data_IF_810454301839
#
_entry.id   IF_810454301839
#
_cell.length_a   1.000
_cell.length_b   1.000
_cell.length_c   1.000
_cell.angle_alpha   90.00
_cell.angle_beta   90.00
_cell.angle_gamma   90.00
#
_symmetry.space_group_name_H-M   'P 1'
#
loop_
_entity.id
_entity.type
_entity.pdbx_description
1 polymer ?
#
# COMPACT_ATOMS: atom_id res chain seq x y z
N UNK A 1 -26.07 -10.64 -7.95
CA UNK A 1 -26.64 -9.81 -6.99
C UNK A 1 -25.71 -9.71 -5.58
N UNK A 2 -25.50 -10.63 -5.17
CA UNK A 2 -24.40 -10.93 -3.95
C UNK A 2 -22.79 -10.75 -4.29
N UNK A 3 -22.56 -11.16 -5.41
CA UNK A 3 -21.34 -10.61 -6.21
C UNK A 3 -20.66 -9.31 -6.22
N UNK A 4 -22.17 -8.32 -6.92
CA UNK A 4 -21.92 -6.95 -6.48
C UNK A 4 -21.80 -6.25 -4.96
N UNK A 5 -23.07 -7.15 -4.32
CA UNK A 5 -22.35 -6.27 -2.71
C UNK A 5 -21.12 -6.51 -2.55
N UNK A 6 -20.41 -7.54 -2.56
CA UNK A 6 -19.36 -7.95 -2.04
C UNK A 6 -18.00 -6.82 -2.88
N UNK A 7 -18.13 -6.60 -4.36
CA UNK A 7 -17.23 -5.94 -4.47
C UNK A 7 -17.84 -4.62 -4.07
N UNK A 8 -18.76 -4.02 -3.88
CA UNK A 8 -19.34 -2.47 -3.09
C UNK A 8 -18.67 -2.42 -1.83
N UNK A 9 -18.99 -3.42 -1.07
CA UNK A 9 -18.48 -3.61 0.47
C UNK A 9 -16.62 -3.79 0.05
N UNK A 10 -16.06 -4.29 -0.72
CA UNK A 10 -15.08 -4.17 -0.66
C UNK A 10 -14.10 -2.86 -1.45
N UNK A 11 -14.81 -2.63 -2.29
CA UNK A 11 -14.42 -1.02 -2.66
C UNK A 11 -14.90 -0.07 -1.70
N UNK A 12 -15.49 0.22 -1.13
CA UNK A 12 -15.54 1.13 -0.09
C UNK A 12 -15.10 1.34 1.11
N UNK A 13 -14.76 0.12 1.63
CA UNK A 13 -13.69 -0.54 2.63
C UNK A 13 -12.34 0.34 2.26
N UNK A 14 -11.92 -0.30 0.82
CA UNK A 14 -10.52 0.30 0.48
C UNK A 14 -10.40 1.68 0.68
N UNK A 15 -11.92 2.62 -0.41
CA UNK A 15 -12.18 4.03 0.42
C UNK A 15 -11.69 4.04 1.60
N UNK A 16 -12.46 4.11 2.84
CA UNK A 16 -12.56 4.18 4.19
C UNK A 16 -11.14 4.08 4.71
N UNK A 17 -10.41 3.24 4.17
CA UNK A 17 -9.34 2.95 4.78
C UNK A 17 -8.16 4.06 3.86
N UNK A 18 -8.78 4.35 2.94
CA UNK A 18 -7.11 5.30 2.70
C UNK A 18 -7.54 6.94 2.31
N UNK A 19 -8.58 7.03 3.08
CA UNK A 19 -9.60 7.84 3.25
C UNK A 19 -8.53 8.26 4.94
N UNK A 20 -9.19 7.57 5.74
CA UNK A 20 -8.00 7.31 7.41
C UNK A 20 -6.91 7.76 7.50
N UNK A 21 -6.32 6.92 6.49
CA UNK A 21 -4.80 6.77 7.00
C UNK A 21 -4.32 8.86 6.37
N UNK A 22 -5.02 9.02 5.13
CA UNK A 22 -4.48 10.34 4.63
C UNK A 22 -5.11 11.67 5.47
N UNK A 23 -6.42 11.07 6.20
CA UNK A 23 -7.06 12.28 6.95
C UNK A 23 -6.03 12.96 7.68
N UNK A 24 -5.50 11.94 8.62
CA UNK A 24 -4.93 12.22 9.73
C UNK A 24 -3.59 13.28 9.52
N UNK A 25 -3.19 12.59 8.15
CA UNK A 25 -1.97 13.63 7.95
C UNK A 25 -2.17 14.83 7.99
N UNK A 26 -2.95 15.48 7.33
CA UNK A 26 -3.43 16.62 7.34
C UNK A 26 -3.28 17.40 8.87
N UNK A 27 -4.42 17.11 9.17
CA UNK A 27 -4.78 17.25 10.64
C UNK A 27 -4.27 17.49 11.89
N UNK A 28 -2.99 16.63 11.40
CA UNK A 28 -1.65 16.22 12.71
C UNK A 28 -1.62 17.82 13.16
N UNK A 29 -0.75 18.59 12.32
CA UNK A 29 -0.51 20.01 13.20
C UNK A 29 -1.24 20.54 14.03
N UNK A 30 -3.37 20.52 13.67
CA UNK A 30 -3.69 21.50 14.99
C UNK A 30 -4.14 19.61 16.15
N UNK A 31 -4.39 18.57 15.72
CA UNK A 31 -4.17 17.56 16.57
C UNK A 31 -3.28 17.97 17.60
N UNK A 32 -2.04 17.84 17.35
CA UNK A 32 -0.50 18.27 17.88
C UNK A 32 -1.41 19.70 18.89
N UNK A 33 -1.59 20.75 18.70
CA UNK A 33 -1.91 21.82 19.32
C UNK A 33 -3.15 21.60 20.22
N UNK A 34 -4.00 20.68 19.73
CA UNK A 34 -4.87 20.70 20.54
C UNK A 34 -5.03 19.74 21.40
N UNK A 35 -4.29 18.47 21.39
CA UNK A 35 -3.90 17.08 22.27
C UNK A 35 -2.50 17.39 22.80
N UNK A 36 -1.68 18.53 22.72
CA UNK A 36 -0.63 18.81 23.21
C UNK A 36 0.19 17.82 23.01
N UNK A 37 0.65 17.02 21.76
CA UNK A 37 1.54 16.95 21.36
C UNK A 37 3.02 17.03 21.73
N UNK A 38 4.28 16.71 21.74
CA UNK A 38 5.80 17.03 21.66
C UNK A 38 5.82 16.58 20.34
N UNK A 39 6.79 17.18 19.51
CA UNK A 39 7.50 16.75 18.46
C UNK A 39 7.40 15.18 18.03
N UNK A 40 8.16 14.31 18.95
CA UNK A 40 8.36 13.34 18.85
C UNK A 40 6.87 12.22 19.07
N UNK A 41 5.89 12.44 19.75
CA UNK A 41 4.52 12.09 19.93
C UNK A 41 4.05 12.37 17.93
N UNK A 42 4.09 13.64 17.42
CA UNK A 42 3.70 13.87 16.27
C UNK A 42 4.18 12.50 15.00
N UNK A 43 5.27 12.05 15.49
CA UNK A 43 6.09 11.45 14.91
C UNK A 43 5.28 9.99 14.92
N UNK A 44 4.88 9.78 15.58
CA UNK A 44 3.91 8.59 16.46
C UNK A 44 2.76 8.22 16.20
N UNK A 45 1.95 9.42 15.39
CA UNK A 45 0.69 8.80 14.67
C UNK A 45 0.32 8.38 13.84
N UNK A 46 1.59 8.69 12.62
CA UNK A 46 1.09 8.01 11.23
C UNK A 46 1.60 6.51 11.23
N UNK A 47 3.03 6.33 12.43
CA UNK A 47 3.89 4.89 12.58
C UNK A 47 2.80 4.06 13.02
N UNK A 48 2.23 4.70 14.56
CA UNK A 48 1.31 3.35 15.10
C UNK A 48 0.57 2.38 14.40
N UNK A 49 0.18 3.58 13.55
CA UNK A 49 -0.97 3.31 12.50
C UNK A 49 -0.14 2.06 11.82
N UNK A 50 0.57 2.52 10.82
CA UNK A 50 1.62 1.71 9.89
C UNK A 50 1.93 1.01 10.89
N UNK A 51 2.93 0.58 11.64
CA UNK A 51 3.40 -0.80 12.34
C UNK A 51 2.82 -1.69 12.62
N UNK A 52 1.04 -1.15 13.13
CA UNK A 52 0.10 -2.07 13.39
C UNK A 52 -0.18 -3.02 11.84
N UNK A 53 -0.57 -1.46 10.90
CA UNK A 53 -0.73 -2.79 9.82
C UNK A 53 -0.59 -3.40 9.68
N UNK A 54 1.04 -3.42 9.42
CA UNK A 54 2.09 -4.29 8.89
C UNK A 54 2.46 -5.77 9.89
N UNK A 55 2.11 -5.37 11.50
CA UNK A 55 2.18 -6.05 12.59
C UNK A 55 1.15 -7.31 12.45
N UNK A 56 0.20 -6.91 12.38
CA UNK A 56 -1.46 -7.98 12.86
C UNK A 56 -1.64 -8.59 11.18
N UNK A 57 -1.34 -7.95 9.94
CA UNK A 57 -1.85 -8.58 8.80
C UNK A 57 -1.79 -10.23 8.41
N UNK A 58 -0.83 -10.49 8.38
CA UNK A 58 -0.24 -12.17 8.80
C UNK A 58 -1.16 -12.74 9.99
N UNK A 59 -0.98 -12.57 11.04
CA UNK A 59 -1.34 -13.53 12.34
C UNK A 59 -2.50 -13.38 12.24
N UNK A 60 -3.44 -12.19 11.86
CA UNK A 60 -5.03 -11.78 11.64
C UNK A 60 -5.49 -12.22 10.31
N UNK A 61 -4.70 -12.66 9.22
CA UNK A 61 -5.20 -13.56 8.04
C UNK A 61 -5.96 -15.11 8.84
N UNK A 62 -4.85 -15.33 9.60
CA UNK A 62 -5.05 -17.02 10.21
C UNK A 62 -6.71 -16.87 10.92
N UNK A 63 -6.33 -15.80 11.89
CA UNK A 63 -7.38 -16.18 12.58
C UNK A 63 -9.10 -15.41 11.58
N UNK A 64 -8.92 -14.72 10.64
CA UNK A 64 -10.23 -14.50 9.51
C UNK A 64 -10.80 -15.85 9.11
N UNK A 65 -9.42 -16.69 8.30
CA UNK A 65 -9.63 -17.95 7.81
C UNK A 65 -10.43 -18.91 8.73
N UNK A 66 -10.05 -18.82 9.81
CA UNK A 66 -10.41 -19.92 10.71
C UNK A 66 -11.67 -19.17 11.37
N UNK A 67 -11.83 -18.07 11.46
CA UNK A 67 -13.56 -17.80 12.21
C UNK A 67 -14.33 -17.21 11.42
N UNK A 68 -14.05 -16.88 10.08
CA UNK A 68 -14.84 -16.77 9.08
C UNK A 68 -14.47 -15.30 8.75
N UNK A 69 -14.47 -15.57 7.39
CA UNK A 69 -13.91 -13.76 6.84
C UNK A 69 -15.10 -12.92 6.97
N UNK A 70 -16.99 -13.13 6.68
CA UNK A 70 -17.12 -12.33 6.85
C UNK A 70 -17.69 -12.24 8.21
N UNK A 71 -17.53 -13.11 9.01
CA UNK A 71 -17.96 -12.81 10.63
C UNK A 71 -16.39 -11.62 11.18
N UNK A 72 -15.59 -12.23 10.63
CA UNK A 72 -14.42 -11.09 11.27
C UNK A 72 -14.73 -9.56 10.38
N UNK A 73 -14.68 -9.40 9.61
CA UNK A 73 -14.98 -8.62 8.76
C UNK A 73 -15.79 -7.51 9.40
N UNK A 74 -17.05 -8.17 9.99
CA UNK A 74 -18.00 -7.79 10.55
C UNK A 74 -17.04 -6.69 12.28
N UNK A 75 -16.64 -7.93 12.82
CA UNK A 75 -16.53 -7.51 14.12
C UNK A 75 -14.88 -6.22 13.64
N UNK A 76 -13.94 -6.41 12.59
CA UNK A 76 -12.92 -4.95 12.06
C UNK A 76 -13.95 -3.78 11.87
N UNK A 77 -15.38 -3.98 11.35
CA UNK A 77 -16.08 -2.75 11.20
C UNK A 77 -16.43 -2.42 12.37
N UNK A 78 -17.09 -3.15 13.99
CA UNK A 78 -16.88 -2.73 15.01
C UNK A 78 -15.55 -1.95 15.50
N UNK A 79 -14.75 -2.94 15.68
CA UNK A 79 -13.20 -2.08 16.17
C UNK A 79 -12.71 -0.85 16.03
N UNK A 80 -13.14 -0.71 13.97
CA UNK A 80 -12.92 0.30 13.11
C UNK A 80 -13.73 1.61 13.67
N UNK A 81 -15.13 1.69 14.05
CA UNK A 81 -15.77 2.46 14.55
C UNK A 81 -15.76 2.79 15.63
N UNK A 82 -15.70 1.84 16.90
CA UNK A 82 -14.80 2.22 18.10
C UNK A 82 -13.97 3.11 18.10
N UNK A 83 -12.62 3.02 17.22
CA UNK A 83 -11.18 3.81 17.41
C UNK A 83 -11.85 5.16 16.73
N UNK A 84 -12.44 5.26 15.69
CA UNK A 84 -12.88 6.50 15.54
C UNK A 84 -13.62 7.36 16.50
N UNK A 85 -14.44 6.46 17.22
CA UNK A 85 -15.22 7.23 18.95
C UNK A 85 -14.24 7.63 19.66
N UNK A 86 -12.91 6.58 19.74
CA UNK A 86 -11.72 7.10 20.85
C UNK A 86 -11.21 8.25 19.82
N UNK A 87 -11.02 8.35 19.03
CA UNK A 87 -10.30 9.56 18.16
C UNK A 87 -11.12 10.72 18.39
N UNK A 88 -12.43 10.45 18.31
CA UNK A 88 -13.00 12.26 18.38
C UNK A 88 -12.85 12.59 19.89
N UNK A 89 -13.38 11.72 20.42
CA UNK A 89 -13.20 12.05 22.30
C UNK A 89 -11.99 11.69 22.83
N UNK A 90 -10.94 11.94 21.86
CA UNK A 90 -9.48 12.05 22.35
C UNK A 90 -9.16 13.21 23.20
N UNK A 91 -8.82 13.14 24.87
CA UNK A 91 -8.59 14.53 25.25
C UNK A 91 -7.30 14.54 25.41
N UNK A 92 -5.96 13.93 25.53
CA UNK A 92 -5.08 13.64 25.74
C UNK A 92 -4.08 12.45 24.09
N UNK A 93 -2.94 12.86 23.95
CA UNK A 93 -2.44 12.15 23.39
C UNK A 93 -2.13 10.61 22.99
N UNK A 94 -1.83 10.14 24.32
CA UNK A 94 -1.92 8.73 24.10
C UNK A 94 -3.50 7.91 24.20
N UNK A 95 -4.47 8.47 24.36
CA UNK A 95 -5.64 8.29 24.17
C UNK A 95 -6.16 8.01 22.16
N UNK A 96 -5.13 9.46 22.10
CA UNK A 96 -5.39 9.05 20.18
C UNK A 96 -4.58 8.28 19.65
N UNK A 97 -3.50 7.88 20.16
CA UNK A 97 -2.41 7.16 19.62
C UNK A 97 -3.08 6.10 19.69
N UNK A 98 -3.85 5.78 21.00
CA UNK A 98 -4.64 4.08 20.83
C UNK A 98 -5.29 4.10 19.92
N UNK A 99 -6.16 5.07 19.36
CA UNK A 99 -7.28 4.97 18.47
C UNK A 99 -6.33 4.60 17.48
N UNK A 100 -5.26 4.91 17.12
CA UNK A 100 -4.37 4.97 15.80
C UNK A 100 -4.06 3.36 15.73
N UNK A 101 -3.60 3.19 16.91
CA UNK A 101 -3.00 1.72 16.75
C UNK A 101 -4.61 0.88 16.58
N UNK A 102 -5.50 0.84 17.06
CA UNK A 102 -6.34 -0.12 16.95
C UNK A 102 -6.69 0.42 15.34
N UNK A 103 -7.00 1.68 15.00
CA UNK A 103 -7.06 1.43 13.27
C UNK A 103 -6.21 0.85 12.76
N UNK A 104 -5.33 0.73 12.86
CA UNK A 104 -4.46 0.21 12.08
C UNK A 104 -4.55 -0.96 12.34
N UNK A 105 -4.70 -1.64 13.42
CA UNK A 105 -4.72 -3.41 13.49
C UNK A 105 -5.99 -3.69 12.51
N UNK A 106 -7.75 -2.93 12.93
CA UNK A 106 -8.92 -3.19 11.81
C UNK A 106 -8.37 -2.94 10.31
N UNK A 107 -7.67 -2.24 10.38
CA UNK A 107 -7.52 -1.82 8.45
C UNK A 107 -6.57 -2.70 8.29
N UNK A 108 -5.47 -3.61 8.92
CA UNK A 108 -4.72 -4.62 8.66
C UNK A 108 -5.52 -6.22 8.31
N UNK A 109 -6.30 -6.43 9.03
CA UNK A 109 -7.71 -7.45 9.23
C UNK A 109 -8.61 -6.93 7.77
N UNK A 110 -8.89 -5.80 7.48
CA UNK A 110 -9.90 -5.25 6.78
C UNK A 110 -9.17 -5.71 5.19
N UNK A 111 -7.84 -5.43 4.87
CA UNK A 111 -7.38 -5.48 4.09
C UNK A 111 -6.89 -6.89 3.59
N UNK A 112 -6.79 -7.86 4.18
CA UNK A 112 -6.73 -9.44 4.08
C UNK A 112 -8.02 -9.39 3.63
N UNK A 113 -9.30 -9.19 4.40
CA UNK A 113 -10.82 -9.87 4.65
C UNK A 113 -11.09 -8.99 2.95
N UNK A 114 -10.62 -8.07 2.45
CA UNK A 114 -11.13 -8.06 0.79
C UNK A 114 -10.53 -8.56 0.10
N UNK A 115 -9.64 -9.07 -0.10
CA UNK A 115 -8.94 -9.89 -0.83
C UNK A 115 -9.53 -11.37 -1.25
N UNK A 116 -9.96 -11.68 0.22
CA UNK A 116 -10.64 -13.28 0.51
C UNK A 116 -12.02 -12.99 -0.15
N UNK A 117 -12.38 -11.51 0.27
CA UNK A 117 -14.10 -12.06 -0.10
C UNK A 117 -14.20 -11.58 -1.76
N UNK A 118 -13.22 -11.51 -2.30
CA UNK A 118 -13.22 -11.18 -3.79
C UNK A 118 -12.58 -12.94 -4.47
N UNK A 119 -12.09 -12.94 -4.12
CA UNK A 119 -10.94 -14.25 -4.74
C UNK A 119 -12.43 -15.61 -4.00
N UNK A 120 -12.68 -15.56 -2.87
CA UNK A 120 -13.73 -16.83 -2.84
C UNK A 120 -15.11 -16.41 -3.34
N UNK A 121 -15.65 -15.72 -3.57
CA UNK A 121 -16.54 -15.43 -4.33
C UNK A 121 -17.05 -14.88 -6.01
N UNK A 122 -15.80 -14.53 -6.00
CA UNK A 122 -16.04 -14.49 -7.82
C UNK A 122 -15.71 -15.04 -8.66
N UNK A 123 -15.89 -15.14 -9.92
CA UNK A 123 -15.46 -15.76 -11.04
C UNK A 123 -14.37 -15.63 -11.17
N UNK A 124 -13.10 -16.70 -11.10
CA UNK A 124 -11.75 -15.99 -11.70
C UNK A 124 -11.68 -14.78 -12.72
N UNK A 125 -12.46 -15.06 -13.78
CA UNK A 125 -12.88 -13.94 -14.61
C UNK A 125 -12.76 -12.46 -14.04
N UNK A 126 -13.52 -12.44 -13.21
CA UNK A 126 -14.12 -11.25 -12.85
C UNK A 126 -13.58 -10.73 -11.89
N UNK A 127 -12.51 -11.58 -10.28
CA UNK A 127 -11.08 -11.03 -10.01
C UNK A 127 -11.04 -9.79 -10.26
N UNK A 128 -10.09 -10.00 -11.53
CA UNK A 128 -9.14 -8.73 -12.04
C UNK A 128 -10.07 -7.31 -12.00
N UNK A 129 -11.40 -7.32 -12.71
CA UNK A 129 -11.99 -6.49 -12.62
C UNK A 129 -12.78 -5.49 -11.29
N UNK A 130 -12.71 -6.93 -10.55
CA UNK A 130 -13.39 -6.14 -8.89
C UNK A 130 -11.82 -5.62 -8.28
N UNK A 131 -10.84 -6.32 -8.18
CA UNK A 131 -9.45 -5.63 -8.14
C UNK A 131 -9.42 -4.37 -8.66
N UNK A 132 -9.68 -4.15 -10.13
CA UNK A 132 -9.40 -2.86 -10.49
C UNK A 132 -11.10 -1.54 -9.67
N UNK A 133 -11.73 -1.91 -9.58
CA UNK A 133 -12.91 -1.03 -8.65
C UNK A 133 -12.37 -0.36 -7.24
N UNK A 134 -11.51 -1.70 -6.64
CA UNK A 134 -11.34 -1.70 -5.41
C UNK A 134 -10.00 -0.61 -5.45
N UNK A 135 -9.23 -0.65 -6.25
CA UNK A 135 -7.83 0.24 -6.64
C UNK A 135 -8.69 1.36 -6.65
N UNK A 136 -9.79 1.69 -7.61
CA UNK A 136 -9.75 3.23 -8.15
C UNK A 136 -10.72 3.46 -6.73
N UNK A 137 -11.55 2.65 -6.22
CA UNK A 137 -12.18 3.36 -4.76
C UNK A 137 -10.78 4.12 -3.92
N UNK A 138 -10.00 3.47 -3.53
CA UNK A 138 -8.32 3.46 -2.93
C UNK A 138 -8.30 4.35 -3.19
N UNK A 139 -7.85 4.67 -4.72
CA UNK A 139 -7.06 6.18 -5.10
C UNK A 139 -8.05 7.34 -4.97
N UNK A 140 -9.74 7.27 -5.45
CA UNK A 140 -10.31 8.45 -4.37
C UNK A 140 -10.62 8.72 -3.30
N UNK A 141 -10.62 7.84 -2.36
CA UNK A 141 -10.25 8.10 -0.78
C UNK A 141 -8.90 9.16 -0.84
N UNK A 142 -7.82 8.39 -1.23
CA UNK A 142 -6.00 9.23 -0.95
C UNK A 142 -6.67 10.80 -1.80
N UNK A 143 -7.18 10.79 -2.59
CA UNK A 143 -7.27 12.38 -3.50
C UNK A 143 -8.08 13.17 -2.45
N UNK A 144 -9.23 12.52 -2.22
CA UNK A 144 -10.61 13.16 -1.44
C UNK A 144 -9.88 14.10 0.37
N UNK A 145 -9.29 13.08 0.46
CA UNK A 145 -8.76 12.69 2.07
C UNK A 145 -8.09 14.34 2.42
N UNK A 146 -6.87 14.67 1.66
CA UNK A 146 -6.39 15.94 2.32
C UNK A 146 -7.62 16.82 2.09
N UNK A 147 -8.19 17.43 1.03
CA UNK A 147 -9.43 18.26 0.69
C UNK A 147 -10.58 18.35 1.28
N UNK A 148 -10.98 17.20 1.82
CA UNK A 148 -12.04 16.82 2.74
C UNK A 148 -11.37 17.47 4.30
N UNK A 149 -10.68 17.72 4.49
CA UNK A 149 -10.17 17.38 6.05
C UNK A 149 -9.83 19.05 6.09
N UNK A 150 -8.91 19.25 5.26
CA UNK A 150 -8.74 21.27 4.98
C UNK A 150 -9.90 22.30 4.85
N UNK A 151 -10.89 21.14 4.17
CA UNK A 151 -12.51 22.51 4.23
C UNK A 151 -12.77 22.05 5.20
N UNK A 152 -13.28 20.78 6.22
CA UNK A 152 -14.03 20.78 7.48
C UNK A 152 -13.20 21.32 8.41
N UNK A 153 -12.01 21.50 8.34
CA UNK A 153 -10.69 22.39 9.51
C UNK A 153 -11.28 23.40 9.49
N UNK A 154 -11.39 24.14 8.43
CA UNK A 154 -11.61 25.79 7.90
C UNK A 154 -12.86 26.18 8.82
N UNK A 155 -13.74 25.43 8.62
CA UNK A 155 -14.94 25.32 9.35
C UNK A 155 -15.34 25.38 10.46
N UNK A 156 -14.62 23.96 10.70
CA UNK A 156 -14.98 23.43 12.57
C UNK A 156 -13.75 23.22 12.79
N UNK A 157 -13.84 21.61 13.05
CA UNK A 157 -12.47 21.09 14.05
C UNK A 157 -12.41 19.71 13.27
N UNK A 158 -10.93 19.10 13.24
CA UNK A 158 -10.55 17.47 12.72
C UNK A 158 -11.53 16.90 13.82
N UNK A 159 -12.07 16.81 14.61
CA UNK A 159 -13.33 15.85 14.80
C UNK A 159 -14.01 15.86 14.29
N UNK A 160 -15.01 16.98 13.75
CA UNK A 160 -15.98 17.02 13.18
C UNK A 160 -15.74 16.03 11.59
N UNK A 161 -14.41 16.17 11.58
CA UNK A 161 -13.96 15.48 10.08
C UNK A 161 -14.17 13.97 10.58
N UNK A 162 -13.85 13.23 11.63
CA UNK A 162 -13.56 11.89 11.34
C UNK A 162 -15.56 11.17 11.74
N UNK A 163 -16.40 12.39 12.05
CA UNK A 163 -17.78 11.80 12.09
C UNK A 163 -18.13 11.18 10.78
N UNK A 164 -17.38 11.81 9.54
CA UNK A 164 -17.87 11.05 7.88
C UNK A 164 -17.60 9.50 8.06
N UNK A 165 -16.96 8.81 8.89
CA UNK A 165 -16.97 7.69 9.19
C UNK A 165 -17.41 6.76 9.81
N UNK A 166 -18.13 7.64 10.29
CA UNK A 166 -19.55 6.63 10.86
C UNK A 166 -20.48 6.55 10.32
N UNK A 167 -21.10 6.96 9.49
CA UNK A 167 -22.07 6.44 8.17
C UNK A 167 -21.62 5.54 7.61
N UNK A 168 -20.48 6.01 6.86
CA UNK A 168 -19.59 4.76 5.90
C UNK A 168 -19.27 3.11 6.36
N UNK A 169 -19.03 3.34 7.58
CA UNK A 169 -18.65 2.14 8.55
C UNK A 169 -20.11 1.43 8.72
N UNK A 170 -21.84 2.14 9.14
CA UNK A 170 -22.53 1.66 9.83
C UNK A 170 -22.76 1.13 8.07
N UNK A 171 -22.89 1.85 6.57
CA UNK A 171 -23.09 1.26 5.42
C UNK A 171 -22.62 0.00 5.56
N UNK A 172 -21.29 -0.33 5.27
CA UNK A 172 -20.10 -1.47 5.06
C UNK A 172 -21.09 -2.22 5.98
N UNK A 173 -21.57 -1.93 7.66
CA UNK A 173 -21.68 -3.12 8.67
C UNK A 173 -23.01 -4.03 7.77
N UNK A 174 -23.71 -3.09 7.40
CA UNK A 174 -25.61 -3.28 6.93
C UNK A 174 -25.52 -3.66 5.68
N UNK A 175 -24.30 -3.69 4.77
CA UNK A 175 -24.36 -4.32 3.26
C UNK A 175 -23.25 -5.97 4.11
N UNK A 176 -22.71 -5.71 4.74
CA UNK A 176 -22.12 -7.03 4.69
C UNK A 176 -22.85 -8.16 5.27
N UNK A 177 -23.76 -7.52 6.34
CA UNK A 177 -24.70 -8.53 7.21
C UNK A 177 -25.57 -9.08 6.09
N UNK A 178 -26.08 -8.42 5.34
CA UNK A 178 -26.51 -8.87 4.19
C UNK A 178 -25.86 -9.79 3.25
N UNK A 179 -24.62 -10.58 2.96
CA UNK A 179 -24.21 -11.43 2.10
C UNK A 179 -24.61 -12.60 3.10
N UNK A 180 -25.28 -13.27 2.90
CA UNK A 180 -25.57 -14.64 3.40
C UNK A 180 -24.56 -15.90 3.05
N UNK A 181 -23.26 -15.82 2.53
CA UNK A 181 -21.80 -17.24 2.25
C UNK A 181 -21.14 -16.60 3.50
N UNK A 182 -20.64 -17.78 3.99
CA UNK A 182 -19.59 -17.62 5.23
C UNK A 182 -18.49 -19.00 4.40
N UNK A 183 -17.44 -17.79 4.39
CA UNK A 183 -16.03 -18.29 4.45
C UNK A 183 -14.75 -19.07 5.49
N UNK A 184 -14.61 -20.04 5.68
CA UNK A 184 -13.89 -20.67 7.03
C UNK A 184 -12.94 -22.03 6.45
N UNK A 185 -12.06 -22.04 6.54
CA UNK A 185 -11.04 -23.19 6.59
C UNK A 185 -11.39 -23.57 8.02
N UNK A 186 -10.75 -25.26 8.23
CA UNK A 186 -10.73 -26.35 8.98
C UNK A 186 -9.92 -25.06 10.29
N UNK A 187 -10.51 -25.47 11.45
CA UNK A 187 -10.22 -24.78 12.60
C UNK A 187 -9.15 -25.69 13.35
N UNK A 188 -7.56 -24.93 13.20
CA UNK A 188 -6.53 -25.91 13.40
C UNK A 188 -6.01 -24.99 14.73
N UNK A 189 -5.19 -25.31 15.70
CA UNK A 189 -4.27 -24.48 17.22
C UNK A 189 -3.77 -23.17 16.24
N UNK A 190 -4.07 -22.34 16.50
CA UNK A 190 -3.15 -20.79 16.29
C UNK A 190 -1.82 -20.70 17.31
N UNK A 191 -0.70 -20.43 16.70
CA UNK A 191 0.30 -20.35 16.58
C UNK A 191 0.81 -19.25 17.16
N UNK A 192 0.55 -19.15 19.01
CA UNK A 192 0.46 -17.94 19.83
C UNK A 192 1.67 -17.19 19.98
N UNK A 193 2.91 -18.38 19.75
CA UNK A 193 4.63 -17.81 20.04
C UNK A 193 4.83 -17.12 18.61
N UNK A 194 4.70 -17.93 17.44
CA UNK A 194 4.96 -17.62 16.15
C UNK A 194 4.23 -16.28 16.18
N UNK A 195 3.05 -16.00 16.00
CA UNK A 195 2.35 -14.55 16.12
C UNK A 195 3.14 -13.72 16.97
N UNK A 196 3.04 -13.73 18.08
CA UNK A 196 3.88 -12.76 18.84
C UNK A 196 5.58 -12.53 18.12
N UNK A 197 5.90 -13.55 18.12
CA UNK A 197 7.39 -12.97 17.39
C UNK A 197 7.49 -12.49 16.44
N UNK A 198 6.43 -12.83 15.28
CA UNK A 198 6.27 -11.86 14.06
C UNK A 198 5.48 -10.64 14.50
N UNK A 199 4.44 -10.29 14.96
CA UNK A 199 4.44 -8.81 15.81
C UNK A 199 5.47 -8.31 16.57
N UNK A 200 6.25 -8.83 17.26
CA UNK A 200 7.50 -7.68 17.90
C UNK A 200 8.24 -7.53 16.60
N UNK A 201 8.57 -8.62 15.45
CA UNK A 201 9.45 -8.40 14.75
C UNK A 201 9.11 -7.18 13.50
N UNK A 202 8.50 -7.41 13.34
CA UNK A 202 7.61 -6.06 12.15
C UNK A 202 7.20 -4.74 13.14
N UNK A 203 6.93 -4.70 13.90
CA UNK A 203 6.85 -3.42 14.60
C UNK A 203 8.44 -3.01 15.19
N UNK A 204 9.13 -3.62 15.47
CA UNK A 204 10.57 -3.57 15.68
C UNK A 204 11.21 -2.96 14.24
N UNK A 205 10.89 -3.40 13.27
CA UNK A 205 11.37 -3.59 11.88
C UNK A 205 11.42 -1.86 11.45
N UNK A 206 9.60 -1.67 11.50
CA UNK A 206 9.16 -0.35 10.92
C UNK A 206 9.79 0.42 11.73
N UNK A 207 9.52 0.41 13.22
CA UNK A 207 10.25 1.66 13.95
C UNK A 207 11.64 1.78 13.45
N UNK A 208 12.37 0.99 13.57
CA UNK A 208 13.75 1.18 13.89
C UNK A 208 14.12 1.64 11.99
N UNK A 209 13.43 1.20 10.98
CA UNK A 209 13.40 1.39 9.82
C UNK A 209 12.96 3.59 9.80
N UNK A 210 12.32 3.60 10.69
CA UNK A 210 11.77 4.98 10.63
C UNK A 210 12.20 5.94 11.60
N UNK A 211 13.10 5.67 12.41
CA UNK A 211 14.04 6.65 13.27
C UNK A 211 15.28 6.52 12.68
N UNK A 212 15.62 5.61 12.18
CA UNK A 212 17.39 5.55 11.75
C UNK A 212 18.09 5.99 12.01
N UNK A 213 18.35 6.41 13.25
CA UNK A 213 19.54 6.66 14.03
C UNK A 213 20.09 5.56 14.87
N UNK A 214 21.45 5.85 15.76
CA UNK A 214 21.56 4.59 15.94
C UNK A 214 20.99 3.67 16.45
N UNK A 215 20.13 4.14 17.54
CA UNK A 215 18.89 3.16 18.19
C UNK A 215 18.34 2.42 17.12
N UNK A 216 18.03 2.88 16.25
CA UNK A 216 16.85 2.16 14.89
C UNK A 216 18.08 1.60 14.05
N UNK A 217 19.33 1.46 14.01
CA UNK A 217 20.17 0.80 13.46
C UNK A 217 19.95 -0.53 13.92
N UNK A 218 20.40 -0.16 15.58
CA UNK A 218 20.39 -1.44 16.61
C UNK A 218 18.87 -2.28 16.62
N UNK A 219 17.66 -1.67 16.08
CA UNK A 219 16.26 -1.96 16.30
C UNK A 219 15.96 -3.09 14.94
N UNK A 220 16.75 -2.58 13.55
CA UNK A 220 16.63 -3.11 12.39
C UNK A 220 17.76 -4.28 12.92
N UNK A 221 18.87 -4.60 12.81
CA UNK A 221 19.69 -5.66 12.91
C UNK A 221 18.52 -6.54 14.46
N UNK A 222 18.05 -6.11 15.31
CA UNK A 222 17.18 -7.39 16.04
C UNK A 222 16.24 -7.85 15.63
N UNK A 223 15.57 -7.05 15.02
CA UNK A 223 14.46 -7.63 14.22
C UNK A 223 14.49 -8.69 12.75
N UNK A 224 15.96 -8.67 12.20
CA UNK A 224 16.27 -9.64 11.38
C UNK A 224 16.91 -10.97 12.22
N UNK A 225 17.30 -10.82 13.42
CA UNK A 225 17.65 -11.76 13.99
C UNK A 225 16.28 -12.33 14.91
N UNK A 226 15.21 -11.96 14.70
CA UNK A 226 13.69 -12.07 15.16
C UNK A 226 12.87 -13.01 14.29
N UNK A 227 13.38 -12.78 12.70
CA UNK A 227 12.75 -12.63 11.98
C UNK A 227 13.55 -14.44 11.29
N UNK A 228 14.94 -14.55 11.71
CA UNK A 228 15.30 -15.75 11.84
C UNK A 228 15.22 -16.59 12.33
N UNK A 229 14.93 -16.29 14.43
CA UNK A 229 13.88 -17.22 14.64
C UNK A 229 12.62 -17.50 14.79
N UNK A 230 11.60 -16.72 14.10
CA UNK A 230 10.46 -16.34 13.45
C UNK A 230 10.40 -17.78 12.30
N UNK A 231 11.24 -17.65 11.39
CA UNK A 231 11.26 -18.53 10.76
C UNK A 231 12.06 -19.94 10.78
N UNK A 232 12.90 -20.13 12.24
CA UNK A 232 12.97 -21.56 12.51
C UNK A 232 11.99 -22.01 13.38
N UNK A 233 10.96 -21.35 14.21
CA UNK A 233 9.95 -21.97 14.62
C UNK A 233 8.84 -21.87 13.83
N UNK A 234 8.34 -21.08 12.98
CA UNK A 234 7.50 -21.87 11.82
C UNK A 234 7.83 -23.10 11.47
N UNK A 235 8.91 -23.52 10.51
CA UNK A 235 9.45 -24.73 10.25
C UNK A 235 9.05 -26.06 11.42
N UNK A 236 9.01 -25.23 12.50
CA UNK A 236 8.86 -26.56 13.60
C UNK A 236 7.40 -27.06 13.84
N UNK A 237 6.63 -25.44 13.94
CA UNK A 237 4.87 -25.90 14.16
C UNK A 237 4.50 -26.69 13.25
N UNK A 238 3.43 -27.95 13.45
CA UNK A 238 2.93 -28.53 12.25
C UNK A 238 1.62 -27.37 12.04
N UNK A 239 1.10 -26.17 12.71
CA UNK A 239 0.47 -25.39 12.32
C UNK A 239 1.09 -23.98 12.03
N UNK A 240 1.68 -23.49 10.96
CA UNK A 240 2.24 -22.35 10.99
C UNK A 240 1.31 -21.07 10.65
N UNK A 241 1.63 -19.95 11.42
CA UNK A 241 0.81 -18.79 11.04
C UNK A 241 1.00 -18.40 9.69
N UNK A 242 2.04 -18.56 8.72
CA UNK A 242 2.17 -18.69 7.64
C UNK A 242 3.26 -19.68 6.71
N UNK A 243 2.68 -20.53 5.35
CA UNK A 243 3.04 -21.59 5.02
C UNK A 243 3.94 -21.07 3.64
N UNK A 244 5.39 -21.05 4.79
CA UNK A 244 6.45 -20.86 3.88
C UNK A 244 7.33 -21.81 2.86
N UNK A 245 5.96 -22.48 2.46
CA UNK A 245 6.51 -23.05 1.18
C UNK A 245 6.29 -22.04 -0.43
N UNK A 246 4.82 -21.50 -0.03
CA UNK A 246 4.98 -20.39 -0.83
C UNK A 246 6.42 -19.21 -1.23
N UNK A 247 6.94 -18.77 -0.38
CA UNK A 247 7.98 -18.64 -1.06
C UNK A 247 8.94 -18.84 -1.96
N UNK A 248 8.47 -20.30 -1.88
CA UNK A 248 9.63 -21.15 -3.17
C UNK A 248 9.49 -21.31 -4.31
N UNK A 249 7.98 -20.67 -4.16
CA UNK A 249 7.73 -19.93 -6.01
C UNK A 249 8.18 -18.55 -6.14
N UNK A 250 8.87 -19.03 -7.11
CA UNK A 250 9.44 -17.77 -7.90
C UNK A 250 8.64 -16.88 -8.46
N UNK A 251 7.59 -17.25 -8.82
CA UNK A 251 6.48 -16.63 -9.52
C UNK A 251 5.57 -15.62 -8.08
N UNK A 252 5.59 -16.50 -7.21
CA UNK A 252 4.81 -15.88 -6.02
C UNK A 252 5.89 -14.92 -5.33
N UNK A 253 6.52 -14.72 -5.12
CA UNK A 253 8.08 -13.84 -4.56
C UNK A 253 8.48 -12.89 -5.58
N UNK A 254 8.25 -12.79 -6.88
CA UNK A 254 8.07 -11.96 -7.48
C UNK A 254 6.92 -11.03 -7.55
N UNK A 255 5.92 -11.42 -7.72
CA UNK A 255 4.36 -10.38 -7.68
C UNK A 255 4.20 -9.86 -6.17
N UNK A 256 4.81 -10.54 -5.31
CA UNK A 256 5.42 -9.53 -3.99
C UNK A 256 6.39 -8.79 -3.66
N UNK A 257 7.78 -9.00 -4.37
CA UNK A 257 8.86 -8.04 -4.88
C UNK A 257 7.78 -6.91 -5.49
N UNK A 258 7.49 -7.20 -6.46
CA UNK A 258 6.65 -5.93 -7.31
C UNK A 258 6.15 -5.18 -6.61
N UNK A 259 5.10 -5.69 -6.03
CA UNK A 259 3.82 -5.01 -4.98
C UNK A 259 4.56 -4.07 -4.19
N UNK A 260 5.71 -4.74 -3.24
CA UNK A 260 6.51 -3.89 -2.31
C UNK A 260 7.43 -2.71 -3.12
N UNK A 261 8.11 -2.82 -4.33
CA UNK A 261 8.39 -1.73 -5.50
C UNK A 261 7.59 -0.59 -5.78
N UNK A 262 6.49 -1.23 -6.11
CA UNK A 262 5.31 -0.26 -6.55
C UNK A 262 5.33 0.69 -5.28
N UNK A 263 4.93 -0.08 -4.48
CA UNK A 263 4.18 1.27 -3.43
C UNK A 263 5.57 1.94 -2.46
N UNK A 264 6.64 1.61 -2.51
CA UNK A 264 8.23 2.20 -1.92
C UNK A 264 8.08 3.57 -3.23
N UNK A 265 8.66 2.92 -4.75
CA UNK A 265 8.84 4.06 -5.34
C UNK A 265 7.76 4.97 -5.76
N UNK A 266 6.25 4.59 -5.55
CA UNK A 266 5.35 5.77 -5.99
C UNK A 266 5.11 6.34 -4.36
N UNK A 267 5.69 6.15 -3.13
CA UNK A 267 5.62 6.51 -2.08
C UNK A 267 6.73 8.00 -1.80
N UNK A 268 8.00 7.19 -1.85
CA UNK A 268 9.28 8.22 -1.72
C UNK A 268 9.46 9.38 -2.91
N UNK A 269 8.67 9.43 -4.34
CA UNK A 269 8.52 10.23 -5.40
C UNK A 269 7.33 11.46 -4.84
N UNK A 270 6.44 10.67 -4.27
CA UNK A 270 5.31 11.81 -3.85
C UNK A 270 6.23 12.95 -2.84
N UNK A 271 6.56 12.20 -1.77
CA UNK A 271 7.54 13.39 -0.96
C UNK A 271 9.09 14.09 -1.42
N UNK A 272 9.47 13.46 -2.46
CA UNK A 272 10.67 13.83 -2.95
C UNK A 272 10.74 15.28 -3.69
N UNK A 273 9.24 14.78 -4.49
CA UNK A 273 8.73 16.02 -5.29
C UNK A 273 8.32 17.06 -4.85
N UNK A 274 7.68 16.95 -3.70
CA UNK A 274 7.04 17.84 -2.75
C UNK A 274 8.01 18.98 -2.52
N UNK A 275 9.01 18.53 -1.46
CA UNK A 275 10.47 18.74 -0.87
C UNK A 275 10.90 19.69 -2.11
N UNK A 276 11.22 19.18 -3.18
CA UNK A 276 12.14 19.77 -4.45
C UNK A 276 11.26 21.08 -4.88
N UNK A 277 9.70 20.85 -5.20
CA UNK A 277 9.38 22.00 -5.75
C UNK A 277 9.15 23.18 -4.68
N UNK A 278 8.75 22.83 -3.36
CA UNK A 278 8.75 23.47 -2.66
C UNK A 278 10.14 24.75 -1.92
N UNK A 279 11.11 23.82 -1.91
CA UNK A 279 12.49 24.47 -1.23
C UNK A 279 13.35 24.44 -2.71
N UNK A 280 13.51 24.21 -3.41
CA UNK A 280 14.49 24.26 -4.74
C UNK A 280 13.84 25.43 -5.43
N UNK A 281 12.68 25.33 -5.83
CA UNK A 281 12.36 25.72 -6.97
C UNK A 281 11.42 26.93 -6.44
N UNK A 282 10.91 27.34 -5.42
CA UNK A 282 10.32 27.72 -4.19
C UNK A 282 8.79 27.94 -4.90
N UNK A 283 8.05 27.21 -5.37
CA UNK A 283 6.80 27.21 -5.81
C UNK A 283 6.05 27.21 -4.46
N UNK A 284 4.55 28.33 -4.42
CA UNK A 284 3.42 27.81 -3.90
C UNK A 284 2.97 26.65 -3.49
N UNK A 285 2.67 26.29 -1.96
CA UNK A 285 2.13 24.90 -1.55
C UNK A 285 1.01 24.72 -2.70
N UNK A 286 0.00 25.89 -3.06
CA UNK A 286 -1.27 25.60 -3.56
C UNK A 286 -1.10 25.24 -4.78
N UNK A 287 0.11 25.62 -5.46
CA UNK A 287 0.49 24.51 -7.27
C UNK A 287 1.41 23.43 -6.48
N UNK A 288 1.66 23.27 -5.96
CA UNK A 288 2.89 22.11 -6.06
C UNK A 288 1.17 21.00 -5.77
N UNK A 289 0.32 21.19 -4.96
CA UNK A 289 -0.38 20.62 -4.63
C UNK A 289 -1.20 20.41 -5.91
N UNK A 290 -2.04 21.39 -6.53
CA UNK A 290 -2.19 21.04 -8.14
C UNK A 290 -1.84 19.44 -8.86
N UNK A 291 -0.11 19.99 -8.76
CA UNK A 291 0.53 19.34 -9.39
C UNK A 291 0.59 17.66 -8.98
N UNK A 292 0.80 17.52 -7.42
CA UNK A 292 0.41 16.45 -7.15
C UNK A 292 -0.72 15.82 -7.20
N UNK A 293 -1.85 16.78 -7.85
CA UNK A 293 -3.34 15.42 -7.98
C UNK A 293 -3.05 14.77 -9.36
N UNK A 294 -2.41 15.28 -10.03
CA UNK A 294 -1.99 14.68 -11.73
C UNK A 294 -1.98 12.67 -11.34
N UNK A 295 -1.55 12.89 -11.11
CA UNK A 295 -0.88 11.03 -10.58
C UNK A 295 -2.51 10.56 -10.33
N UNK A 296 -3.22 10.82 -8.84
CA UNK A 296 -4.02 9.94 -8.16
C UNK A 296 -4.97 10.19 -8.71
N UNK A 297 -5.60 11.18 -10.07
CA UNK A 297 -6.62 11.29 -10.89
C UNK A 297 -6.65 9.94 -12.16
N UNK A 298 -5.25 10.39 -12.62
CA UNK A 298 -5.00 8.96 -13.62
C UNK A 298 -5.07 7.69 -13.02
N UNK A 299 -4.21 7.84 -11.73
CA UNK A 299 -4.69 6.23 -11.17
C UNK A 299 -5.83 5.63 -11.32
N UNK A 300 -7.02 6.71 -11.30
CA UNK A 300 -8.57 6.13 -10.50
C UNK A 300 -8.90 5.66 -11.86
N UNK A 301 -8.59 6.33 -12.80
CA UNK A 301 -8.93 5.92 -14.49
C UNK A 301 -9.18 5.25 -14.91
N UNK A 302 -7.61 4.68 -14.58
CA UNK A 302 -6.93 3.31 -14.99
C UNK A 302 -6.67 2.13 -14.34
N UNK A 303 -6.82 2.13 -12.84
CA UNK A 303 -7.12 1.50 -12.32
C UNK A 303 -8.04 -0.02 -12.40
N UNK A 304 -9.27 0.43 -12.56
CA UNK A 304 -10.63 0.20 -13.44
C UNK A 304 -9.92 -0.78 -14.71
N UNK A 305 -9.71 0.39 -15.53
CA UNK A 305 -9.03 -0.42 -16.53
C UNK A 305 -8.53 -1.42 -16.56
N UNK A 306 -7.13 -1.20 -15.60
CA UNK A 306 -6.25 -2.32 -15.91
C UNK A 306 -6.95 -3.79 -14.89
N UNK A 307 -7.94 -3.46 -14.57
CA UNK A 307 -8.36 -4.64 -13.95
C UNK A 307 -9.26 -5.38 -15.35
N UNK A 308 -9.59 -4.70 -15.83
CA UNK A 308 -10.86 -5.07 -16.87
C UNK A 308 -9.94 -5.93 -18.23
N UNK A 309 -8.80 -5.35 -18.16
CA UNK A 309 -7.76 -5.58 -19.21
C UNK A 309 -7.35 -7.55 -18.94
N UNK A 310 -6.93 -7.94 -17.28
CA UNK A 310 -6.53 -8.93 -17.06
C UNK A 310 -7.57 -10.30 -17.47
N UNK A 311 -8.65 -9.88 -18.24
CA UNK A 311 -9.76 -10.94 -18.78
C UNK A 311 -9.22 -10.99 -20.36
N UNK A 312 -8.62 -10.40 -20.78
CA UNK A 312 -7.76 -10.45 -22.39
C UNK A 312 -6.07 -10.75 -22.37
N UNK A 313 -5.23 -10.14 -21.57
CA UNK A 313 -4.20 -9.90 -21.70
C UNK A 313 -3.45 -10.61 -20.07
N UNK A 314 -1.98 -11.74 -19.80
CA UNK A 314 -1.54 -11.68 -18.99
C UNK A 314 -1.42 -10.81 -17.62
N UNK A 315 -1.99 -11.12 -16.59
CA UNK A 315 -1.36 -10.07 -15.24
C UNK A 315 0.09 -9.17 -15.47
N UNK A 316 1.04 -10.63 -15.69
CA UNK A 316 2.50 -10.22 -15.76
C UNK A 316 2.71 -8.96 -16.66
N UNK A 317 2.30 -9.30 -17.79
CA UNK A 317 2.55 -8.78 -18.78
C UNK A 317 2.43 -6.96 -18.93
N UNK A 318 0.71 -6.90 -17.83
CA UNK A 318 0.25 -5.80 -17.51
C UNK A 318 0.94 -4.85 -16.55
N UNK A 319 1.29 -5.71 -15.12
CA UNK A 319 2.47 -5.27 -14.18
C UNK A 319 3.41 -4.90 -14.80
N UNK A 320 4.35 -5.86 -15.58
CA UNK A 320 5.52 -5.62 -16.03
C UNK A 320 5.83 -3.78 -17.12
N UNK A 321 4.46 -3.98 -17.52
CA UNK A 321 4.99 -2.88 -18.16
C UNK A 321 4.04 -1.20 -17.55
N UNK A 322 3.24 -1.77 -16.77
CA UNK A 322 3.08 -0.58 -15.61
C UNK A 322 4.54 -0.48 -15.09
N UNK A 323 5.21 -1.32 -14.59
CA UNK A 323 6.42 -1.13 -13.85
C UNK A 323 7.40 0.00 -14.81
N UNK A 324 7.23 -0.55 -16.52
CA UNK A 324 8.03 0.17 -17.11
C UNK A 324 7.29 1.69 -17.32
N UNK A 325 6.50 2.24 -17.10
CA UNK A 325 5.92 3.69 -16.92
C UNK A 325 6.45 4.04 -15.55
N UNK A 326 6.42 3.55 -14.37
CA UNK A 326 7.16 4.21 -12.96
C UNK A 326 8.56 3.71 -13.38
N UNK A 327 8.98 3.41 -13.41
CA UNK A 327 10.92 3.28 -13.94
C UNK A 327 11.09 4.58 -14.70
N UNK A 328 10.12 5.13 -16.46
CA UNK A 328 10.69 5.65 -16.70
C UNK A 328 10.22 7.05 -16.21
N UNK A 329 9.47 7.14 -14.88
CA UNK A 329 9.04 8.27 -14.05
C UNK A 329 10.09 8.48 -13.65
N UNK A 330 10.87 7.42 -12.93
CA UNK A 330 11.60 7.96 -11.94
C UNK A 330 12.62 8.47 -12.51
N UNK A 331 13.03 7.75 -13.53
CA UNK A 331 14.46 8.07 -14.67
C UNK A 331 13.87 10.00 -14.52
N UNK A 332 12.69 10.06 -15.20
CA UNK A 332 12.39 11.52 -15.23
C UNK A 332 12.99 12.33 -14.39
N UNK A 333 12.30 11.66 -13.00
CA UNK A 333 12.25 12.69 -11.57
C UNK A 333 13.44 13.00 -11.40
N UNK A 334 14.46 11.88 -11.42
CA UNK A 334 16.09 11.87 -11.30
C UNK A 334 16.96 12.92 -12.24
N UNK A 335 16.41 13.33 -12.92
CA UNK A 335 17.09 14.45 -14.07
C UNK A 335 15.89 16.17 -14.20
N UNK A 336 14.92 15.49 -12.91
CA UNK A 336 14.09 17.09 -13.40
C UNK A 336 14.90 18.69 -13.13
N UNK A 337 15.78 18.75 -12.47
CA UNK A 337 16.51 19.71 -11.90
C UNK A 337 17.22 20.62 -13.34
N UNK A 338 17.34 19.27 -14.23
CA UNK A 338 17.69 20.12 -15.68
C UNK A 338 16.60 20.46 -16.52
N UNK A 339 15.33 20.54 -16.47
CA UNK A 339 14.09 20.66 -17.40
C UNK A 339 12.84 21.77 -16.20
N UNK A 340 11.98 22.32 -17.42
CA UNK A 340 10.85 23.19 -16.94
C UNK A 340 9.97 22.12 -16.12
N UNK A 341 9.19 22.78 -15.76
CA UNK A 341 7.78 22.53 -15.13
C UNK A 341 6.93 21.56 -15.85
N UNK A 342 6.95 21.61 -16.69
CA UNK A 342 6.14 20.53 -18.18
C UNK A 342 6.97 19.28 -17.45
N UNK A 343 7.90 19.58 -17.76
CA UNK A 343 8.87 17.77 -17.44
C UNK A 343 8.32 16.68 -16.19
N UNK A 344 8.37 17.58 -14.97
CA UNK A 344 7.62 17.27 -13.95
C UNK A 344 6.23 16.90 -13.81
N UNK A 345 5.63 17.42 -14.61
CA UNK A 345 3.79 17.10 -14.99
C UNK A 345 4.29 16.18 -15.98
N UNK A 346 4.87 15.65 -16.60
CA UNK A 346 4.61 14.86 -17.67
C UNK A 346 5.08 13.39 -16.70
N UNK A 347 6.42 13.87 -15.98
CA UNK A 347 6.75 12.28 -15.17
C UNK A 347 5.78 11.77 -14.19
N UNK A 348 4.82 12.99 -13.75
CA UNK A 348 3.63 12.73 -13.10
C UNK A 348 2.57 11.85 -13.79
N UNK A 349 2.03 12.48 -14.61
CA UNK A 349 1.81 11.07 -15.62
C UNK A 349 2.02 9.93 -15.41
N UNK A 350 2.99 9.86 -16.40
CA UNK A 350 3.74 8.24 -16.34
C UNK A 350 3.77 8.01 -15.40
N UNK A 351 3.99 8.54 -14.17
CA UNK A 351 3.93 7.38 -12.39
C UNK A 351 2.72 7.07 -12.56
N UNK A 352 1.27 7.85 -12.79
CA UNK A 352 0.06 7.86 -12.40
C UNK A 352 -0.75 6.94 -13.38
N UNK A 353 -0.08 6.88 -15.19
CA UNK A 353 -0.27 5.61 -15.40
C UNK A 353 0.43 4.46 -15.21
N UNK A 354 1.65 4.31 -14.78
CA UNK A 354 2.31 2.72 -14.10
C UNK A 354 1.21 2.34 -12.84
N UNK A 355 1.31 3.29 -12.03
CA UNK A 355 0.63 2.83 -10.76
C UNK A 355 -0.66 2.70 -10.88
N UNK A 356 -1.68 3.25 -11.60
CA UNK A 356 -3.10 2.65 -12.02
C UNK A 356 -2.88 1.35 -12.76
N UNK A 357 -2.34 1.32 -14.00
CA UNK A 357 -2.31 0.40 -14.04
C UNK A 357 -1.65 -1.10 -13.60
N UNK A 358 -0.85 -0.70 -12.53
CA UNK A 358 0.01 -1.82 -11.85
C UNK A 358 -0.94 -2.83 -10.95
N UNK A 359 -1.94 -2.22 -9.83
CA UNK A 359 -1.90 -2.50 -8.55
C UNK A 359 -3.22 -3.61 -8.88
N UNK A 360 -3.79 -3.30 -9.92
CA UNK A 360 -5.56 -4.70 -10.23
C UNK A 360 -4.88 -5.72 -10.81
N UNK A 361 -3.98 -5.79 -11.52
CA UNK A 361 -3.04 -7.05 -12.40
C UNK A 361 -2.25 -7.91 -11.24
N UNK A 362 -1.63 -7.29 -10.78
CA UNK A 362 -0.30 -7.51 -9.89
C UNK A 362 -0.72 -8.34 -8.75
N UNK A 363 -2.15 -7.78 -8.21
CA UNK A 363 -3.19 -8.06 -7.07
C UNK A 363 -3.34 -9.88 -7.59
N UNK A 364 -4.23 -9.63 -8.35
CA UNK A 364 -4.77 -10.72 -9.31
C UNK A 364 -3.93 -12.29 -9.77
N UNK A 365 -2.50 -11.50 -9.76
CA UNK A 365 -1.66 -12.35 -10.31
C UNK A 365 -1.04 -12.98 -8.68
N UNK A 366 -0.75 -12.46 -7.55
CA UNK A 366 -0.45 -13.13 -6.66
C UNK A 366 -1.31 -14.05 -6.11
N UNK A 367 -2.69 -13.14 -5.88
CA UNK A 367 -3.53 -13.89 -5.25
C UNK A 367 -4.44 -14.97 -6.31
N UNK A 368 -3.66 -15.30 -7.58
CA UNK A 368 -4.35 -16.39 -8.39
C UNK A 368 -3.96 -17.74 -8.39
N UNK A 369 -2.25 -17.06 -8.07
CA UNK A 369 -1.21 -18.41 -8.00
C UNK A 369 -1.37 -19.44 -6.77
N UNK A 370 -2.03 -18.98 -5.77
CA UNK A 370 -2.32 -20.33 -4.95
C UNK A 370 -3.60 -20.73 -4.72
N UNK A 371 -3.61 -21.47 -4.17
CA UNK A 371 -4.86 -22.72 -3.94
C UNK A 371 -5.52 -22.17 -2.95
N UNK A 372 -6.83 -22.20 -2.84
CA UNK A 372 -8.00 -21.56 -2.05
C UNK A 372 -7.50 -21.77 -0.12
N UNK A 373 -6.94 -23.12 0.29
CA UNK A 373 -6.53 -22.91 1.77
C UNK A 373 -5.59 -22.04 1.77
N UNK A 374 -4.45 -21.63 0.91
CA UNK A 374 -3.35 -20.72 1.06
C UNK A 374 -3.55 -19.27 0.62
N UNK A 375 -5.09 -18.85 0.16
CA UNK A 375 -5.29 -17.82 0.14
C UNK A 375 -5.20 -16.46 1.54
N UNK A 376 -5.57 -17.22 2.24
CA UNK A 376 -5.34 -15.83 3.61
C UNK A 376 -3.93 -15.51 3.93
N UNK A 377 -2.41 -16.29 2.94
CA UNK A 377 -1.60 -16.20 3.69
C UNK A 377 -1.30 -15.46 2.55
N UNK A 378 -1.24 -15.69 1.24
CA UNK A 378 -1.26 -14.53 0.00
C UNK A 378 -2.06 -13.73 0.02
N UNK A 379 -3.12 -13.19 0.59
CA UNK A 379 -3.64 -11.85 0.80
C UNK A 379 -3.32 -11.46 1.87
N UNK A 380 -2.31 -11.96 3.17
CA UNK A 380 -1.14 -11.14 4.21
C UNK A 380 -0.43 -10.49 3.68
N UNK A 381 0.31 -11.48 2.87
CA UNK A 381 1.94 -10.93 2.57
C UNK A 381 1.53 -10.17 1.73
N UNK A 382 0.83 -10.18 0.58
CA UNK A 382 0.43 -8.83 -0.29
C UNK A 382 0.47 -7.57 -0.10
N UNK A 383 -0.64 -7.34 1.17
CA UNK A 383 -0.82 -6.59 1.96
C UNK A 383 0.04 -5.81 2.75
N UNK A 384 0.88 -6.80 3.34
CA UNK A 384 2.25 -6.33 4.35
C UNK A 384 3.53 -6.12 3.05
N UNK A 385 3.80 -6.93 1.95
CA UNK A 385 4.28 -6.01 1.15
C UNK A 385 4.17 -4.87 0.55
N UNK A 386 2.95 -4.61 0.45
CA UNK A 386 2.39 -3.20 0.10
C UNK A 386 2.62 -2.38 1.23
N UNK A 387 2.58 -2.46 2.67
CA UNK A 387 2.14 -1.41 3.12
C UNK A 387 3.91 -1.05 4.04
N UNK A 388 4.73 -2.31 3.78
CA UNK A 388 6.23 -2.49 4.36
C UNK A 388 6.82 -1.83 3.06
N UNK A 389 6.21 -1.42 1.83
CA UNK A 389 6.82 -0.68 0.69
C UNK A 389 6.50 0.73 1.30
N UNK A 390 5.96 1.22 1.66
CA UNK A 390 5.41 2.35 1.90
C UNK A 390 6.10 2.85 3.36
N UNK A 391 6.89 1.91 4.11
CA UNK A 391 7.31 2.25 5.59
C UNK A 391 9.13 2.31 5.05
N UNK A 392 9.62 1.63 3.97
CA UNK A 392 10.93 1.71 3.70
C UNK A 392 10.93 3.16 2.77
N UNK A 393 10.29 3.57 2.00
CA UNK A 393 10.25 5.06 1.50
C UNK A 393 10.08 5.82 2.61
N UNK A 394 9.65 6.00 3.53
CA UNK A 394 9.74 6.42 4.66
C UNK A 394 11.15 6.57 5.36
N UNK A 395 11.57 5.31 5.58
CA UNK A 395 12.78 5.47 6.07
C UNK A 395 13.59 6.08 5.30
N UNK A 396 13.75 5.23 3.82
CA UNK A 396 14.77 5.40 3.18
C UNK A 396 15.01 6.97 2.82
N UNK A 397 14.05 7.76 2.68
CA UNK A 397 13.66 9.14 2.22
C UNK A 397 14.89 9.74 3.21
N UNK A 398 14.08 9.90 4.88
CA UNK A 398 14.81 10.17 6.39
C UNK A 398 16.44 9.95 6.41
N UNK A 399 16.82 8.64 6.05
CA UNK A 399 18.16 8.45 6.03
C UNK A 399 18.89 9.37 5.10
N UNK A 400 18.57 9.37 3.66
CA UNK A 400 19.35 10.11 2.88
C UNK A 400 19.46 11.71 2.89
N UNK A 401 18.14 12.31 3.38
CA UNK A 401 17.86 13.31 3.80
C UNK A 401 18.68 14.07 5.34
N UNK A 402 18.91 12.71 5.99
CA UNK A 402 19.68 13.00 7.05
C UNK A 402 21.11 12.88 6.76
N UNK A 403 21.64 12.64 5.91
CA UNK A 403 22.97 12.05 5.51
C UNK A 403 23.45 13.47 5.11
N UNK A 404 22.97 14.21 4.34
CA UNK A 404 23.04 15.25 2.95
C UNK A 404 22.71 16.67 3.89
N UNK A 405 21.54 16.60 4.72
CA UNK A 405 21.33 18.10 5.20
C UNK A 405 21.72 17.86 6.70
N UNK A 406 22.80 17.45 7.55
CA UNK A 406 23.28 17.88 8.49
C UNK A 406 23.90 19.32 8.99
N UNK A 407 22.45 19.34 10.05
CA UNK A 407 22.82 20.95 10.40
C UNK A 407 22.47 22.20 9.52
N UNK A 408 21.67 21.74 8.58
CA UNK A 408 21.66 23.00 7.28
C UNK A 408 19.88 23.52 7.94
N UNK A 409 20.07 24.39 7.90
CA UNK A 409 17.96 24.91 7.49
C UNK A 409 17.45 24.64 6.31
N UNK A 410 16.57 24.13 6.18
CA UNK A 410 16.06 24.29 4.66
C UNK A 410 15.30 25.80 4.31
N UNK A 411 15.71 26.01 2.86
CA UNK A 411 15.56 27.68 2.15
C UNK A 411 16.64 27.72 2.26
N UNK A 412 18.06 27.72 2.62
CA UNK A 412 19.59 28.34 2.67
C UNK A 412 19.91 27.23 1.27
N UNK A 413 20.80 28.21 0.09
CA UNK A 413 20.82 27.87 -0.98
C UNK A 413 22.33 26.82 -0.88
N UNK A 414 22.98 26.50 0.21
CA UNK A 414 23.55 25.70 0.40
C UNK A 414 22.98 24.17 0.42
N UNK A 415 21.80 24.59 1.53
CA UNK A 415 21.19 23.28 1.33
C UNK A 415 19.83 22.69 0.53
N UNK A 416 19.96 23.61 -0.64
CA UNK A 416 18.93 23.74 -1.86
C UNK A 416 19.81 22.58 -2.71
N UNK A 417 20.60 23.00 -3.01
CA UNK A 417 22.01 22.29 -3.97
C UNK A 417 22.03 20.78 -2.93
N UNK A 418 22.06 20.32 -1.90
CA UNK A 418 22.10 18.98 -1.09
C UNK A 418 21.13 18.51 -1.26
N UNK A 419 19.89 19.30 -1.16
CA UNK A 419 18.77 18.78 -1.21
C UNK A 419 18.66 18.35 -2.84
N UNK A 420 18.45 18.83 -4.02
CA UNK A 420 18.77 18.96 -4.92
C UNK A 420 19.07 16.76 -5.31
N UNK A 421 20.46 16.81 -4.75
CA UNK A 421 21.65 16.26 -5.40
C UNK A 421 20.85 14.67 -4.60
N UNK A 422 20.45 15.08 -3.21
CA UNK A 422 19.53 13.70 -2.74
C UNK A 422 18.03 12.78 -3.02
N UNK A 423 17.67 13.86 -4.30
CA UNK A 423 16.45 13.80 -4.33
C UNK A 423 17.12 13.26 -5.91
N UNK A 424 17.80 13.54 -6.73
CA UNK A 424 18.67 12.70 -7.70
C UNK A 424 19.07 11.58 -7.27
N UNK A 425 19.55 11.18 -6.76
CA UNK A 425 20.06 9.92 -5.75
C UNK A 425 19.22 9.06 -5.80
N UNK A 426 17.80 9.68 -4.82
CA UNK A 426 16.64 8.81 -4.51
C UNK A 426 16.03 8.45 -5.66
N UNK A 427 15.71 9.27 -6.85
CA UNK A 427 14.70 8.98 -7.54
C UNK A 427 15.73 7.94 -8.49
N UNK A 428 16.75 8.25 -8.94
CA UNK A 428 17.83 7.19 -9.37
C UNK A 428 17.73 5.19 -8.77
N UNK A 429 17.90 5.72 -7.23
CA UNK A 429 17.56 4.19 -6.41
C UNK A 429 16.32 3.59 -7.16
N UNK A 430 15.12 4.54 -7.01
CA UNK A 430 14.08 3.99 -7.18
C UNK A 430 13.75 3.71 -8.77
N UNK A 431 14.41 3.95 -9.63
CA UNK A 431 14.31 3.67 -11.38
C UNK A 431 15.35 2.03 -11.08
N UNK A 432 16.59 2.15 -10.59
CA UNK A 432 16.81 0.68 -10.46
C UNK A 432 16.04 -0.29 -10.05
N UNK A 433 15.30 0.09 -8.97
CA UNK A 433 14.19 -1.09 -8.04
C UNK A 433 13.11 -1.16 -9.01
N UNK A 434 12.68 -0.55 -9.64
CA UNK A 434 11.78 -0.30 -10.19
C UNK A 434 12.26 -1.11 -11.76
N UNK A 435 13.10 -0.85 -12.35
CA UNK A 435 13.72 -1.82 -13.61
C UNK A 435 14.09 -2.88 -13.28
N UNK A 436 14.44 -3.61 -12.16
CA UNK A 436 14.51 -4.85 -11.66
C UNK A 436 13.36 -5.66 -11.18
N UNK A 437 12.25 -5.05 -10.29
CA UNK A 437 10.87 -5.20 -10.56
C UNK A 437 10.15 -5.72 -12.25
N UNK A 438 10.51 -4.82 -13.18
CA UNK A 438 10.00 -5.03 -14.54
C UNK A 438 10.72 -6.23 -14.90
N UNK A 439 12.09 -6.29 -15.10
CA UNK A 439 12.79 -7.18 -15.60
C UNK A 439 12.32 -8.38 -14.97
N UNK A 440 11.73 -9.22 -13.59
CA UNK A 440 11.63 -10.17 -12.91
C UNK A 440 10.02 -10.18 -13.63
N UNK A 441 8.95 -9.11 -13.20
CA UNK A 441 7.89 -9.69 -14.30
C UNK A 441 8.00 -10.14 -15.71
N UNK A 442 8.96 -9.84 -16.39
CA UNK A 442 8.70 -10.25 -17.64
C UNK A 442 9.01 -11.66 -17.95
N UNK A 443 10.52 -11.75 -16.99
CA UNK A 443 11.35 -13.07 -16.50
C UNK A 443 10.10 -14.53 -16.15
N UNK A 444 9.05 -14.07 -15.10
CA UNK A 444 8.62 -14.66 -14.89
C UNK A 444 6.94 -15.20 -16.01
N UNK A 445 7.00 -13.97 -16.69
CA UNK A 445 6.27 -14.61 -18.39
C UNK A 445 7.06 -15.17 -18.89
N UNK A 446 8.13 -14.83 -19.57
CA UNK A 446 9.02 -15.80 -20.52
C UNK A 446 9.04 -17.31 -20.31
N UNK A 447 9.56 -17.42 -18.71
CA UNK A 447 10.25 -19.09 -18.20
C UNK A 447 9.07 -20.01 -17.58
N UNK A 448 7.52 -19.26 -16.96
CA UNK A 448 6.32 -19.66 -16.31
C UNK A 448 5.46 -19.62 -16.92
N UNK A 449 4.85 -20.86 -17.81
CA UNK A 449 3.07 -20.91 -17.78
C UNK A 449 2.50 -20.58 -17.07
N UNK A 450 1.56 -19.72 -17.09
CA UNK A 450 0.42 -19.46 -15.71
C UNK A 450 -1.29 -21.01 -16.39
N UNK A 451 -1.45 -21.63 -15.32
CA UNK A 451 -2.51 -22.59 -15.24
C UNK A 451 -3.30 -21.78 -16.69
N UNK A 452 -3.67 -20.80 -16.63
CA UNK A 452 -4.69 -20.12 -17.25
C UNK A 452 -4.59 -20.70 -18.60
N UNK A 453 -5.83 -21.03 -19.06
CA UNK A 453 -6.29 -20.89 -20.41
C UNK A 453 -6.84 -20.07 -20.75
N UNK A 454 -5.83 -18.94 -21.16
CA UNK A 454 -6.15 -17.97 -22.08
C UNK A 454 -5.85 -18.25 -23.39
N UNK A 455 -7.34 -18.01 -23.70
CA UNK A 455 -7.42 -17.80 -25.50
C UNK A 455 -6.51 -16.99 -25.89
N UNK A 456 -5.89 -15.84 -25.53
CA UNK A 456 -5.27 -14.86 -26.15
C UNK A 456 -3.64 -15.12 -26.49
N UNK A 457 -2.74 -16.44 -26.29
CA UNK A 457 -1.46 -16.37 -26.62
C UNK A 457 -1.41 -16.87 -28.33
N UNK A 458 -2.24 -16.85 -28.71
CA UNK A 458 -2.51 -16.69 -30.73
C UNK A 458 -2.70 -15.38 -30.43
N UNK A 459 -3.16 -14.31 -30.03
CA UNK A 459 -3.23 -13.60 -30.47
C UNK A 459 -2.15 -12.02 -30.84
N UNK A 460 -1.64 -12.61 -29.27
CA UNK A 460 -0.71 -11.33 -29.11
C UNK A 460 0.83 -11.98 -30.01
N UNK A 461 1.03 -13.19 -29.97
CA UNK A 461 1.95 -13.87 -30.92
C UNK A 461 1.69 -13.39 -31.85
N UNK A 462 0.46 -13.56 -32.59
CA UNK A 462 0.03 -12.86 -34.08
C UNK A 462 0.21 -10.98 -34.73
N UNK A 463 0.07 -10.21 -33.25
CA UNK A 463 -0.06 -9.24 -33.71
C UNK A 463 1.74 -9.06 -33.32
N UNK A 464 2.78 -9.37 -32.60
CA UNK A 464 4.04 -9.32 -32.54
C UNK A 464 4.69 -10.08 -33.40
N UNK A 465 4.14 -10.85 -34.26
CA UNK A 465 4.77 -11.66 -35.60
C UNK A 465 4.67 -11.05 -36.86
N UNK A 466 3.28 -10.35 -36.89
CA UNK A 466 2.80 -9.53 -37.84
C UNK A 466 3.64 -8.15 -37.60
N UNK A 467 3.76 -7.11 -36.68
CA UNK A 467 4.42 -6.37 -36.02
C UNK A 467 5.96 -6.01 -36.75
N UNK A 468 6.18 -7.72 -35.98
CA UNK A 468 7.83 -8.17 -36.51
C UNK A 468 8.34 -8.12 -38.10
N UNK A 469 7.35 -8.78 -38.62
CA UNK A 469 7.53 -8.72 -40.42
C UNK A 469 6.91 -7.81 -40.88
N UNK A 470 6.36 -6.53 -40.73
CA UNK A 470 6.01 -5.38 -41.17
C UNK A 470 7.09 -4.45 -40.68
N UNK A 471 8.21 -4.81 -40.13
CA UNK A 471 9.47 -3.98 -40.14
C UNK A 471 10.97 -4.18 -40.23
N UNK A 472 10.82 -5.79 -41.25
CA UNK A 472 11.97 -6.44 -42.15
C UNK A 472 10.85 -6.74 -43.04
#
# INVERSE_FOLDING_TARGET
MEDKKIVIVAALTQFIQQLICNMTVVALPQIAVDLNFNIDMMMWVNMIYLCSLVAFSIPGAKVISQYGVKKCTLYCFILLFLSVLISIFAVNPYLFLLSRGIQGLSCALLSVSIYMLIVNDLDEEEVGPALGIVGSAGYIGMLIAPSFMGFTMYFTSWRISFLIFIPIILILFVLLRGVKKEWTTEKQKIDNLGSLIYVVTMALLAYGITILDEWGIVLVIASFILLMIFVKVEKRVENPIYNLKLLKDARYVIGNYAALTAYFTTTIAFSAITFYLLYVENYEEYFIGLILLIAPIIMIGLSGFSGRLTKRIDPRIISGVAMAFIFASMLLYAFMHHFTLDYVVFASILQGIGAGLFSAPNNKYVLTLVDVEDLPDASSLLSTSKEFGKILSGGIYTLIFSIFIVGGQLGDSSVNHLLMLSTHIMMMLNAIVAFAAMALLFYSYTKYELKYNLRTVSYIKRIFSTWVKDMF
#
